data_IF_097228059916
#
_entry.id   IF_097228059916
#
_cell.length_a   1.000
_cell.length_b   1.000
_cell.length_c   1.000
_cell.angle_alpha   90.00
_cell.angle_beta   90.00
_cell.angle_gamma   90.00
#
_symmetry.space_group_name_H-M   'P 1'
#
loop_
_entity.id
_entity.type
_entity.pdbx_description
1 polymer ?
#
# COMPACT_ATOMS: atom_id res chain seq x y z
N UNK A 1 -34.85 23.82 -17.14
CA UNK A 1 -34.40 23.78 -15.58
C UNK A 1 -35.04 24.01 -14.18
N UNK A 2 -35.87 23.58 -13.86
CA UNK A 2 -36.52 24.13 -12.41
C UNK A 2 -36.50 23.40 -11.04
N UNK A 3 -35.66 24.50 -10.10
CA UNK A 3 -35.36 23.62 -9.23
C UNK A 3 -36.68 23.26 -8.42
N UNK A 4 -36.81 22.02 -7.66
CA UNK A 4 -38.13 21.91 -7.19
C UNK A 4 -37.67 22.12 -5.59
N UNK A 5 -37.71 23.03 -5.31
CA UNK A 5 -37.50 23.70 -3.89
C UNK A 5 -38.41 22.73 -3.01
N UNK A 6 -37.56 21.93 -1.86
CA UNK A 6 -37.90 20.77 -0.74
C UNK A 6 -38.99 22.37 0.44
N UNK A 7 -39.02 23.71 0.17
CA UNK A 7 -39.91 24.34 0.94
C UNK A 7 -40.91 23.69 0.75
N UNK A 8 -41.94 23.60 -0.27
CA UNK A 8 -43.15 24.04 -1.21
C UNK A 8 -44.40 22.56 -0.58
N UNK A 9 -43.50 21.47 0.20
CA UNK A 9 -44.10 20.63 0.30
C UNK A 9 -45.12 20.13 1.32
N UNK A 10 -46.32 20.62 1.60
CA UNK A 10 -47.30 20.08 2.31
C UNK A 10 -47.20 18.74 3.68
N UNK A 11 -47.18 19.70 4.79
CA UNK A 11 -47.16 18.93 5.95
C UNK A 11 -47.59 17.46 5.95
N UNK A 12 -48.19 16.69 5.25
CA UNK A 12 -48.62 15.67 4.98
C UNK A 12 -48.08 14.95 3.96
N UNK A 13 -47.45 15.82 3.40
CA UNK A 13 -46.61 14.69 2.17
C UNK A 13 -44.99 14.85 3.02
N UNK A 14 -44.84 15.69 3.78
CA UNK A 14 -43.51 15.50 4.35
C UNK A 14 -43.49 14.42 5.83
N UNK A 15 -44.43 14.12 6.33
CA UNK A 15 -44.64 13.02 7.28
C UNK A 15 -44.34 11.84 6.42
N UNK A 16 -45.19 11.68 5.11
CA UNK A 16 -45.29 10.62 4.25
C UNK A 16 -43.80 9.72 3.85
N UNK A 17 -43.52 11.06 2.97
CA UNK A 17 -42.03 11.08 3.11
C UNK A 17 -40.92 10.97 4.09
N UNK A 18 -41.06 11.32 5.05
CA UNK A 18 -40.17 11.12 6.23
C UNK A 18 -40.09 9.30 6.81
N UNK A 19 -41.62 8.86 6.75
CA UNK A 19 -42.19 7.53 6.83
C UNK A 19 -41.44 6.96 5.83
N UNK A 20 -41.39 7.19 4.56
CA UNK A 20 -40.77 6.39 3.52
C UNK A 20 -38.91 6.42 3.45
N UNK A 21 -38.22 7.46 3.43
CA UNK A 21 -36.91 7.48 4.21
C UNK A 21 -36.76 6.90 5.45
N UNK A 22 -37.74 7.12 6.71
CA UNK A 22 -36.90 5.95 7.27
C UNK A 22 -36.95 4.28 7.53
N UNK A 23 -38.30 3.97 6.32
CA UNK A 23 -38.07 2.53 6.56
C UNK A 23 -37.00 2.14 5.84
N UNK A 24 -37.08 3.35 4.08
CA UNK A 24 -35.88 2.37 3.37
C UNK A 24 -34.49 2.79 3.69
N UNK A 25 -34.04 3.79 4.93
CA UNK A 25 -33.12 3.66 5.13
C UNK A 25 -32.78 2.17 6.35
N UNK A 26 -33.86 2.21 6.93
CA UNK A 26 -33.57 1.05 8.36
C UNK A 26 -33.50 -0.32 6.94
N UNK A 27 -34.54 -0.42 5.64
CA UNK A 27 -34.19 -1.60 5.19
C UNK A 27 -32.61 -1.45 4.33
N UNK A 28 -32.06 -0.14 4.14
CA UNK A 28 -30.51 -0.61 3.74
C UNK A 28 -29.66 -0.74 5.13
N UNK A 29 -29.84 -0.44 6.07
CA UNK A 29 -28.40 -1.08 7.15
C UNK A 29 -28.63 -2.62 7.53
N UNK A 30 -30.28 -2.56 7.07
CA UNK A 30 -30.08 -4.48 7.56
C UNK A 30 -29.11 -5.02 6.58
N UNK A 31 -29.78 -4.43 5.43
CA UNK A 31 -28.81 -5.11 4.12
C UNK A 31 -27.37 -5.24 4.24
N UNK A 32 -26.93 -4.16 4.64
CA UNK A 32 -25.42 -4.04 4.93
C UNK A 32 -24.42 -4.65 6.57
N UNK A 33 -25.81 -4.74 6.96
CA UNK A 33 -25.21 -5.93 8.32
C UNK A 33 -25.13 -7.19 7.76
N UNK A 34 -26.27 -7.37 7.09
CA UNK A 34 -25.70 -8.99 6.52
C UNK A 34 -24.88 -9.51 5.46
N UNK A 35 -24.55 -8.21 5.42
CA UNK A 35 -23.13 -8.10 4.24
C UNK A 35 -21.83 -8.14 5.14
N UNK A 36 -22.15 -8.04 6.17
CA UNK A 36 -20.73 -7.74 6.90
C UNK A 36 -20.59 -9.21 7.50
N UNK A 37 -19.43 -9.83 6.81
CA UNK A 37 -18.64 -11.16 7.49
C UNK A 37 -17.90 -10.41 8.43
N UNK A 38 -17.94 -10.74 9.47
CA UNK A 38 -17.30 -10.85 10.78
C UNK A 38 -15.19 -11.14 10.39
N UNK A 39 -15.21 -9.43 10.45
CA UNK A 39 -13.18 -9.32 10.34
C UNK A 39 -12.72 -10.50 10.88
N UNK A 40 -12.50 -11.42 10.05
CA UNK A 40 -11.11 -12.83 11.13
C UNK A 40 -10.23 -12.08 11.90
N UNK A 41 -10.34 -11.90 12.87
CA UNK A 41 -9.18 -11.39 13.60
C UNK A 41 -7.68 -11.95 13.46
N UNK A 42 -7.33 -11.56 12.39
CA UNK A 42 -5.94 -11.63 11.78
C UNK A 42 -5.33 -11.76 13.28
N UNK A 43 -5.00 -13.40 13.19
CA UNK A 43 -3.62 -13.66 14.14
C UNK A 43 -2.36 -13.28 13.19
N UNK A 44 -1.96 -12.41 14.16
CA UNK A 44 -0.30 -11.44 14.18
C UNK A 44 0.56 -12.97 13.38
N UNK A 45 1.00 -13.13 11.83
CA UNK A 45 2.10 -13.61 11.44
C UNK A 45 3.47 -13.40 12.19
N UNK A 46 4.12 -13.89 12.29
CA UNK A 46 5.40 -14.02 12.92
C UNK A 46 6.10 -13.44 11.79
N UNK A 47 5.98 -11.86 12.25
CA UNK A 47 7.35 -10.74 11.13
C UNK A 47 8.54 -11.51 11.07
N UNK A 48 8.48 -12.58 9.99
CA UNK A 48 10.12 -13.27 9.76
C UNK A 48 11.01 -11.98 9.81
N UNK A 49 12.20 -12.04 10.91
CA UNK A 49 12.75 -11.03 10.94
C UNK A 49 14.05 -10.80 9.69
N UNK A 50 13.68 -9.69 8.71
CA UNK A 50 14.87 -9.50 7.57
C UNK A 50 16.47 -9.72 8.38
N UNK A 51 17.06 -10.19 8.21
CA UNK A 51 18.69 -10.85 8.68
C UNK A 51 19.58 -10.59 7.25
N UNK A 52 19.88 -9.46 6.69
CA UNK A 52 20.89 -9.54 5.55
C UNK A 52 21.65 -9.68 5.58
N UNK A 53 23.04 -10.26 4.39
CA UNK A 53 24.16 -10.04 4.24
C UNK A 53 24.56 -8.92 4.08
N UNK A 54 25.35 -8.33 4.52
CA UNK A 54 26.08 -6.82 4.11
C UNK A 54 27.32 -7.32 2.94
N UNK A 55 27.39 -6.71 1.84
CA UNK A 55 28.42 -6.86 0.68
C UNK A 55 28.70 -4.88 0.69
N UNK A 56 30.29 -5.20 0.15
CA UNK A 56 30.51 -3.90 -0.84
C UNK A 56 30.31 -3.96 -1.83
N UNK A 57 29.90 -3.07 -2.90
CA UNK A 57 29.49 -3.39 -3.98
C UNK A 57 29.56 -2.05 -5.09
N UNK A 58 30.69 -1.88 -6.05
CA UNK A 58 31.07 -0.21 -6.28
C UNK A 58 31.29 0.57 -5.36
N UNK A 59 31.86 0.65 -4.03
CA UNK A 59 32.46 1.30 -2.83
C UNK A 59 30.91 1.74 -2.08
N UNK A 60 30.15 1.25 -2.32
CA UNK A 60 28.44 1.02 -1.44
C UNK A 60 28.26 -0.47 -0.90
N UNK A 61 28.13 0.01 0.01
CA UNK A 61 27.29 -0.56 1.53
C UNK A 61 25.99 -1.44 0.57
N UNK A 62 25.96 -2.51 0.25
CA UNK A 62 24.55 -2.82 -0.09
C UNK A 62 24.35 -4.36 0.92
N UNK A 63 22.75 -4.34 1.48
CA UNK A 63 22.16 -5.21 2.29
C UNK A 63 21.16 -6.29 1.51
N UNK A 64 21.80 -7.52 1.72
CA UNK A 64 21.26 -8.54 0.53
C UNK A 64 20.17 -9.16 1.43
N UNK A 65 19.27 -9.78 0.91
CA UNK A 65 18.28 -10.90 1.33
C UNK A 65 19.34 -12.54 0.86
N UNK A 66 19.66 -13.12 2.35
CA UNK A 66 20.14 -14.31 2.01
C UNK A 66 19.28 -15.10 1.08
N UNK A 67 18.16 -15.21 0.59
CA UNK A 67 17.65 -15.83 -0.68
C UNK A 67 17.69 -15.62 -1.46
N UNK A 68 18.00 -14.57 -2.15
CA UNK A 68 19.09 -13.96 -2.89
C UNK A 68 20.55 -14.34 -3.47
N UNK A 69 21.21 -14.72 -2.48
CA UNK A 69 22.55 -15.45 -2.65
C UNK A 69 22.88 -17.29 -2.67
N UNK A 70 21.53 -17.71 -2.14
CA UNK A 70 21.77 -19.00 -1.92
C UNK A 70 19.99 -19.67 -2.13
N UNK A 71 19.96 -20.85 -2.42
CA UNK A 71 18.50 -21.51 -2.82
C UNK A 71 18.17 -20.97 -3.93
N UNK A 72 16.88 -21.14 -4.31
CA UNK A 72 16.20 -21.47 -5.79
C UNK A 72 15.79 -19.90 -5.73
N UNK A 73 16.68 -18.77 -5.96
CA UNK A 73 16.61 -17.57 -6.17
C UNK A 73 17.76 -16.97 -6.35
N UNK A 74 18.87 -17.99 -6.14
CA UNK A 74 20.15 -17.48 -6.08
C UNK A 74 20.93 -16.85 -7.62
N UNK A 75 20.19 -17.73 -8.58
CA UNK A 75 20.59 -17.86 -10.38
C UNK A 75 20.05 -15.88 -10.45
N UNK A 76 18.96 -15.79 -10.20
CA UNK A 76 18.01 -14.36 -10.27
C UNK A 76 18.41 -13.46 -9.32
N UNK A 77 18.81 -13.90 -8.52
CA UNK A 77 19.45 -12.69 -7.27
C UNK A 77 21.25 -12.25 -8.13
N UNK A 78 21.87 -13.12 -8.66
CA UNK A 78 23.10 -13.45 -8.90
C UNK A 78 23.13 -12.03 -10.37
N UNK A 79 22.13 -12.56 -11.23
CA UNK A 79 21.88 -11.31 -12.25
C UNK A 79 21.55 -9.99 -12.18
N UNK A 80 20.42 -9.59 -10.85
CA UNK A 80 19.98 -8.84 -10.40
C UNK A 80 21.04 -7.81 -9.09
N UNK A 81 22.08 -8.43 -8.95
CA UNK A 81 23.30 -8.24 -8.13
C UNK A 81 24.24 -7.69 -9.57
N UNK A 82 24.49 -8.26 -10.54
CA UNK A 82 25.19 -7.90 -11.50
C UNK A 82 24.74 -6.29 -12.33
N UNK A 83 23.60 -6.63 -12.30
CA UNK A 83 22.82 -5.69 -13.03
C UNK A 83 22.81 -4.27 -11.95
N UNK A 84 22.91 -4.72 -10.71
CA UNK A 84 23.09 -3.63 -9.83
C UNK A 84 24.42 -2.75 -10.15
N UNK A 85 25.50 -3.62 -9.71
CA UNK A 85 27.12 -3.26 -10.04
C UNK A 85 26.87 -2.48 -11.01
N UNK A 86 26.91 -3.01 -12.45
CA UNK A 86 26.89 -1.85 -13.28
C UNK A 86 26.38 -0.51 -13.25
N UNK A 87 25.18 -0.56 -12.39
CA UNK A 87 24.03 0.60 -12.46
C UNK A 87 24.68 1.61 -11.25
N UNK A 88 25.59 0.88 -10.15
CA UNK A 88 26.31 1.60 -8.91
C UNK A 88 27.73 2.61 -9.88
N UNK A 89 28.19 1.52 -10.86
CA UNK A 89 29.43 2.29 -11.27
C UNK A 89 29.00 3.39 -11.95
N UNK A 90 28.29 3.32 -12.60
CA UNK A 90 27.93 4.76 -13.36
C UNK A 90 27.13 5.71 -12.82
N UNK A 91 26.88 5.54 -11.51
CA UNK A 91 26.80 6.50 -10.49
C UNK A 91 27.94 7.03 -9.73
N UNK A 92 28.47 6.27 -9.40
CA UNK A 92 29.90 6.96 -8.85
C UNK A 92 30.61 7.47 -10.02
N UNK A 93 30.47 7.18 -11.30
CA UNK A 93 31.28 8.14 -12.49
C UNK A 93 30.64 9.54 -13.05
N UNK A 94 29.25 9.44 -12.61
CA UNK A 94 28.54 10.64 -13.07
C UNK A 94 28.16 11.54 -12.07
N UNK A 95 28.27 10.96 -10.29
CA UNK A 95 28.09 11.54 -9.70
C UNK A 95 29.43 12.05 -9.10
N UNK A 96 29.75 13.57 -8.84
CA UNK A 96 30.83 14.05 -7.96
C UNK A 96 30.92 13.96 -6.31
N UNK A 97 32.22 13.06 -6.25
CA UNK A 97 31.99 12.44 -4.38
C UNK A 97 31.29 13.59 -3.88
N UNK A 98 31.60 14.44 -3.94
CA UNK A 98 30.96 15.80 -2.88
C UNK A 98 29.61 15.71 -2.61
N UNK A 99 29.20 15.32 -3.76
CA UNK A 99 27.26 15.19 -3.82
C UNK A 99 27.13 13.94 -3.39
N UNK A 100 27.74 13.07 -3.53
CA UNK A 100 27.44 11.23 -3.37
C UNK A 100 27.56 11.61 -1.84
N UNK A 101 28.37 12.23 -1.02
CA UNK A 101 28.06 12.12 0.22
C UNK A 101 26.68 12.98 1.21
N UNK A 102 26.09 13.73 0.14
CA UNK A 102 24.94 14.26 0.56
C UNK A 102 23.85 13.56 0.62
N UNK A 103 23.93 12.40 -0.32
CA UNK A 103 22.69 11.19 -0.59
C UNK A 103 22.69 9.92 0.60
N UNK A 104 23.69 10.08 1.45
CA UNK A 104 23.76 8.89 2.24
C UNK A 104 23.17 9.39 3.70
N UNK A 105 22.67 10.17 3.91
CA UNK A 105 21.72 10.43 5.29
C UNK A 105 20.53 10.16 5.43
#
# INVERSE_FOLDING_TARGET
MVPVSIADMTSESRTRYQLFLATTATLLIALFVAKAEPDKAGGSKPVKRFDPIVREIEGWKVYIDPKMVEGEHSAGGARALTMLASNLLRLTIMIPEDRLKQLGT
#
